data_IF_956218295175
#
_entry.id   IF_956218295175
#
_cell.length_a   1.000
_cell.length_b   1.000
_cell.length_c   1.000
_cell.angle_alpha   90.00
_cell.angle_beta   90.00
_cell.angle_gamma   90.00
#
_symmetry.space_group_name_H-M   'P 1'
#
loop_
_entity.id
_entity.type
_entity.pdbx_description
1 polymer ?
#
# COMPACT_ATOMS: atom_id res chain seq x y z
N UNK A 1 41.68 -6.07 6.87
CA UNK A 1 40.88 -5.24 5.98
C UNK A 1 39.89 -5.96 5.54
N UNK A 2 38.88 -5.65 6.59
CA UNK A 2 37.32 -6.43 6.39
C UNK A 2 36.40 -5.84 5.52
N UNK A 3 35.87 -7.01 4.50
CA UNK A 3 34.97 -6.67 3.17
C UNK A 3 33.96 -6.29 3.58
N UNK A 4 33.49 -5.59 2.91
CA UNK A 4 31.71 -5.11 3.57
C UNK A 4 31.06 -6.22 3.10
N UNK A 5 30.08 -6.58 3.92
CA UNK A 5 29.15 -7.44 3.89
C UNK A 5 28.19 -7.02 3.44
N UNK A 6 27.59 -7.01 2.10
CA UNK A 6 26.52 -6.85 1.23
C UNK A 6 25.49 -7.85 2.51
N UNK A 7 24.55 -7.18 2.50
CA UNK A 7 23.25 -7.52 3.10
C UNK A 7 22.43 -8.22 1.79
N UNK A 8 22.63 -9.80 1.58
CA UNK A 8 21.82 -10.49 0.81
C UNK A 8 20.46 -10.91 1.41
N UNK A 9 19.05 -9.97 1.08
CA UNK A 9 17.92 -10.56 1.13
C UNK A 9 17.11 -11.67 0.42
N UNK A 10 17.28 -13.18 0.85
CA UNK A 10 16.68 -13.72 0.13
C UNK A 10 14.82 -13.59 0.49
N UNK A 11 14.68 -13.25 -0.18
CA UNK A 11 12.76 -13.20 -0.34
C UNK A 11 12.43 -14.87 -0.33
N UNK A 12 12.14 -15.60 0.23
CA UNK A 12 11.88 -17.46 0.29
C UNK A 12 10.19 -17.26 0.53
N UNK A 13 9.40 -17.40 -0.26
CA UNK A 13 8.42 -18.23 0.02
C UNK A 13 6.84 -17.88 0.30
N UNK A 14 6.07 -17.65 -0.49
CA UNK A 14 4.45 -17.18 -0.79
C UNK A 14 3.80 -18.64 -0.49
N UNK A 15 3.19 -18.81 0.97
CA UNK A 15 2.66 -19.51 1.64
C UNK A 15 1.61 -19.14 2.31
N UNK A 16 0.72 -20.07 3.57
CA UNK A 16 -1.24 -19.20 3.83
C UNK A 16 -0.74 -18.39 4.83
N UNK A 17 -1.73 -17.89 5.13
CA UNK A 17 -1.03 -16.56 6.07
C UNK A 17 -1.36 -17.32 7.46
N UNK A 18 0.03 -17.20 8.39
CA UNK A 18 0.30 -17.74 9.61
C UNK A 18 0.01 -17.06 10.89
N UNK A 19 -0.63 -17.19 11.42
CA UNK A 19 -0.44 -16.68 12.94
C UNK A 19 0.22 -17.06 14.05
N UNK A 20 1.15 -16.59 14.63
CA UNK A 20 2.51 -17.33 15.58
C UNK A 20 2.22 -16.60 16.64
N UNK A 21 1.76 -17.63 17.44
CA UNK A 21 1.73 -16.65 19.06
C UNK A 21 3.04 -17.06 20.01
N UNK A 22 3.92 -16.19 19.98
CA UNK A 22 5.03 -16.12 20.75
C UNK A 22 4.59 -16.42 22.20
N UNK A 23 5.68 -16.93 23.14
CA UNK A 23 5.51 -17.37 24.41
C UNK A 23 5.46 -15.83 25.30
N UNK A 24 6.15 -14.99 25.10
CA UNK A 24 5.89 -13.66 25.78
C UNK A 24 4.94 -13.06 25.56
N UNK A 25 3.82 -13.72 24.30
CA UNK A 25 2.57 -12.84 24.47
C UNK A 25 2.18 -11.99 23.05
N UNK A 26 3.67 -12.18 22.74
CA UNK A 26 3.27 -11.29 21.02
C UNK A 26 2.86 -12.05 19.65
N UNK A 27 1.95 -11.21 19.01
CA UNK A 27 1.30 -11.98 17.87
C UNK A 27 2.03 -11.34 16.32
N UNK A 28 2.54 -12.53 15.76
CA UNK A 28 3.06 -12.44 14.48
C UNK A 28 2.33 -12.75 13.38
N UNK A 29 2.09 -12.29 12.55
CA UNK A 29 1.19 -12.58 11.28
C UNK A 29 1.70 -12.51 10.73
N UNK A 30 1.74 -13.78 9.45
CA UNK A 30 3.04 -13.53 8.06
C UNK A 30 1.47 -13.58 7.57
N UNK A 31 2.08 -12.23 6.36
CA UNK A 31 1.12 -12.87 5.17
C UNK A 31 1.58 -12.94 3.71
N UNK A 32 1.38 -13.75 2.88
CA UNK A 32 1.97 -13.89 1.78
C UNK A 32 2.02 -12.83 0.93
N UNK A 33 2.82 -12.22 0.55
CA UNK A 33 3.01 -10.36 -0.16
C UNK A 33 3.69 -10.89 -1.64
N UNK A 34 2.96 -10.52 -2.80
CA UNK A 34 3.68 -10.64 -4.15
C UNK A 34 4.37 -8.97 -4.48
N UNK A 35 5.46 -9.40 -3.81
CA UNK A 35 6.26 -7.86 -4.41
C UNK A 35 6.71 -7.54 -5.67
N UNK A 36 6.00 -6.14 -6.67
CA UNK A 36 6.41 -6.00 -7.72
C UNK A 36 7.03 -5.41 -7.75
N UNK A 37 8.90 -5.09 -8.43
CA UNK A 37 9.61 -4.07 -8.16
C UNK A 37 8.85 -2.88 -8.99
N UNK A 38 9.28 -1.68 -8.96
CA UNK A 38 8.73 -0.45 -9.32
C UNK A 38 10.52 -0.01 -10.67
N UNK A 39 10.51 0.24 -11.77
CA UNK A 39 11.42 0.76 -11.99
C UNK A 39 10.65 1.03 -13.33
N UNK A 40 10.83 2.36 -14.35
CA UNK A 40 10.56 3.45 -14.71
C UNK A 40 10.17 2.78 -15.99
N UNK A 41 8.87 3.48 -17.05
CA UNK A 41 8.61 3.22 -18.43
C UNK A 41 9.36 2.22 -19.15
N UNK A 42 9.42 0.81 -19.22
CA UNK A 42 9.31 0.10 -20.08
C UNK A 42 7.83 -0.40 -21.33
N UNK A 43 7.63 0.62 -22.27
CA UNK A 43 7.27 0.29 -23.52
C UNK A 43 8.15 -1.17 -23.74
N UNK A 44 7.07 -2.83 -23.67
CA UNK A 44 7.88 -3.63 -24.18
C UNK A 44 6.77 -4.07 -25.46
N UNK A 45 7.50 -2.97 -26.39
CA UNK A 45 7.40 -3.74 -28.06
C UNK A 45 7.34 -5.45 -28.11
N UNK A 46 6.88 -5.95 -28.39
CA UNK A 46 6.90 -7.50 -28.76
C UNK A 46 7.04 -7.22 -30.45
N UNK A 47 8.10 -8.56 -30.66
CA UNK A 47 8.91 -8.31 -31.97
C UNK A 47 7.65 -8.63 -32.90
N UNK A 48 6.45 -9.26 -32.50
CA UNK A 48 5.11 -9.02 -33.40
C UNK A 48 4.72 -7.70 -33.70
N UNK A 49 5.42 -7.01 -33.61
CA UNK A 49 4.19 -5.34 -33.49
C UNK A 49 2.84 -5.26 -32.43
N UNK A 50 2.82 -6.52 -31.63
CA UNK A 50 1.60 -5.71 -30.75
C UNK A 50 1.81 -5.23 -29.35
N UNK A 51 1.14 -4.29 -29.14
CA UNK A 51 1.85 -3.63 -27.98
C UNK A 51 0.88 -4.28 -26.60
N UNK A 52 1.56 -4.48 -25.66
CA UNK A 52 0.40 -5.13 -24.28
C UNK A 52 -0.17 -4.27 -24.11
N UNK A 53 -1.74 -4.52 -23.73
CA UNK A 53 -2.36 -3.79 -22.96
C UNK A 53 -1.52 -3.08 -21.69
N UNK A 54 -1.80 -1.79 -21.84
CA UNK A 54 -1.20 -1.19 -20.55
C UNK A 54 -1.81 -2.09 -18.95
N UNK A 55 -0.87 -2.19 -18.40
CA UNK A 55 -1.14 -3.10 -16.87
C UNK A 55 -1.75 -2.12 -16.47
N UNK A 56 -2.15 -2.07 -15.28
CA UNK A 56 -3.17 -1.61 -14.49
C UNK A 56 -2.12 -0.33 -13.81
N UNK A 57 -0.68 -0.93 -13.31
CA UNK A 57 0.26 0.13 -12.78
C UNK A 57 1.28 0.22 -13.72
N UNK A 58 1.57 0.86 -15.03
CA UNK A 58 1.58 1.42 -16.13
C UNK A 58 0.97 2.98 -16.41
N UNK A 59 -0.26 2.93 -15.54
CA UNK A 59 -0.81 4.51 -15.11
C UNK A 59 -0.16 5.11 -13.75
N UNK A 60 -0.12 6.48 -14.75
CA UNK A 60 0.59 7.69 -13.20
C UNK A 60 0.21 7.52 -11.95
N UNK A 61 0.34 7.04 -10.78
CA UNK A 61 0.12 7.19 -9.64
C UNK A 61 -0.78 8.83 -9.68
N UNK A 62 -2.52 8.41 -8.97
CA UNK A 62 -3.08 9.39 -8.88
C UNK A 62 -2.56 10.62 -7.07
N UNK A 63 -2.83 11.77 -7.19
CA UNK A 63 -2.54 12.99 -6.43
C UNK A 63 -3.05 12.12 -4.74
N UNK A 64 -3.98 11.27 -4.64
CA UNK A 64 -4.61 10.41 -3.23
C UNK A 64 -3.59 9.48 -2.88
N UNK A 65 -3.17 8.51 -4.47
CA UNK A 65 -2.46 7.46 -3.85
C UNK A 65 -0.91 8.10 -3.84
N UNK A 66 -0.65 9.52 -4.24
CA UNK A 66 0.58 9.64 -3.72
C UNK A 66 0.76 10.41 -2.02
N UNK A 67 -0.18 11.03 -1.88
CA UNK A 67 -0.53 11.50 -0.47
C UNK A 67 -0.18 10.61 0.75
N UNK A 68 -1.22 8.97 0.16
CA UNK A 68 -1.19 8.09 1.25
C UNK A 68 0.28 7.48 1.19
N UNK A 69 0.97 7.50 -0.05
CA UNK A 69 2.81 7.42 0.30
C UNK A 69 3.15 8.19 0.68
N UNK A 70 3.43 9.45 0.97
CA UNK A 70 3.99 10.41 1.58
C UNK A 70 3.38 10.51 3.53
N UNK A 71 2.13 9.55 3.72
CA UNK A 71 1.81 9.83 4.76
C UNK A 71 2.25 8.19 5.67
N UNK A 72 2.43 7.41 4.87
CA UNK A 72 3.91 6.49 5.57
C UNK A 72 5.02 6.76 5.76
N UNK A 73 5.45 7.23 4.01
CA UNK A 73 6.83 7.87 4.51
C UNK A 73 7.19 8.59 5.53
N UNK A 74 5.90 9.50 5.91
CA UNK A 74 6.41 10.32 6.89
C UNK A 74 6.35 9.86 8.65
N UNK A 75 5.30 8.67 8.72
CA UNK A 75 5.11 7.99 9.91
C UNK A 75 6.45 7.21 9.58
N UNK A 76 6.98 6.74 9.10
CA UNK A 76 8.26 5.75 9.11
C UNK A 76 9.23 6.63 9.64
N UNK A 77 9.34 8.34 9.07
CA UNK A 77 10.36 8.75 9.60
C UNK A 77 10.42 8.95 11.04
N UNK A 78 9.13 9.33 11.50
CA UNK A 78 8.39 9.50 13.01
C UNK A 78 8.80 8.19 13.71
N UNK A 79 8.87 7.12 13.07
CA UNK A 79 9.02 5.52 14.23
C UNK A 79 10.58 5.65 14.18
N UNK A 80 10.99 5.91 13.06
CA UNK A 80 12.60 5.90 13.50
C UNK A 80 13.28 6.70 13.55
N UNK A 81 12.29 7.62 14.36
CA UNK A 81 13.17 8.51 15.14
C UNK A 81 13.72 10.08 14.67
N UNK A 82 14.07 9.93 12.90
CA UNK A 82 14.58 10.85 12.20
C UNK A 82 13.88 12.30 11.82
N UNK A 83 12.57 12.10 12.66
CA UNK A 83 12.08 13.44 12.64
C UNK A 83 11.54 13.50 14.24
N UNK A 84 11.54 14.85 14.81
CA UNK A 84 11.06 14.49 16.39
C UNK A 84 9.06 14.91 15.84
N UNK A 85 9.19 15.59 15.20
CA UNK A 85 7.41 16.04 15.28
C UNK A 85 6.77 15.79 13.70
N UNK A 86 5.65 16.42 13.48
CA UNK A 86 5.05 16.71 12.04
C UNK A 86 5.32 17.76 11.89
N UNK A 87 5.68 18.69 12.70
CA UNK A 87 6.28 20.24 12.51
C UNK A 87 7.67 20.49 11.86
N UNK A 88 8.70 19.17 12.06
CA UNK A 88 9.58 19.28 12.05
C UNK A 88 9.69 18.94 10.38
N UNK A 89 8.13 17.98 10.42
CA UNK A 89 8.21 17.13 8.68
C UNK A 89 7.99 18.53 8.20
N UNK A 90 6.48 19.44 8.12
CA UNK A 90 6.57 20.52 7.57
C UNK A 90 7.37 21.44 7.58
N UNK A 91 8.53 21.55 8.07
CA UNK A 91 9.84 22.69 7.79
C UNK A 91 10.83 22.00 6.77
N UNK A 92 10.88 20.96 6.96
CA UNK A 92 12.13 20.22 5.96
C UNK A 92 11.27 20.24 4.56
N UNK A 93 9.66 19.46 4.43
CA UNK A 93 9.13 19.57 3.22
C UNK A 93 8.12 21.09 2.55
N UNK A 94 8.55 21.97 3.42
CA UNK A 94 8.40 23.17 2.77
C UNK A 94 6.53 23.05 2.56
N UNK A 95 5.89 22.87 3.38
CA UNK A 95 4.69 22.82 3.58
C UNK A 95 3.64 22.89 4.83
N UNK A 96 2.55 22.73 5.00
CA UNK A 96 2.05 23.31 5.98
C UNK A 96 1.50 22.16 7.18
N UNK A 97 1.86 22.50 8.42
CA UNK A 97 1.29 21.45 9.38
C UNK A 97 0.24 20.52 9.43
N UNK A 98 -0.83 21.64 8.89
CA UNK A 98 -2.04 20.80 8.91
C UNK A 98 -2.24 19.72 7.56
N UNK A 99 -1.29 20.35 6.79
CA UNK A 99 -1.24 18.92 5.60
C UNK A 99 -0.57 17.98 5.36
N UNK A 100 0.95 18.14 6.45
CA UNK A 100 1.37 17.06 7.11
C UNK A 100 0.51 16.02 8.14
N UNK A 101 -0.23 16.67 8.65
CA UNK A 101 -1.29 15.75 9.61
C UNK A 101 -2.22 15.48 8.73
N UNK A 102 -2.74 15.59 8.00
CA UNK A 102 -3.49 15.00 6.94
C UNK A 102 -3.49 13.79 6.24
N UNK A 103 -1.92 13.91 5.76
CA UNK A 103 -1.38 13.05 5.53
C UNK A 103 -1.26 11.68 5.91
N UNK A 104 -0.44 11.60 6.90
CA UNK A 104 -0.27 10.79 8.52
C UNK A 104 -1.38 10.95 9.01
N UNK A 105 -2.58 10.81 8.89
CA UNK A 105 -3.91 9.95 9.00
C UNK A 105 -4.48 9.69 8.26
N UNK A 106 -3.96 9.78 6.67
CA UNK A 106 -4.15 8.35 5.54
C UNK A 106 -3.88 7.17 5.96
N UNK A 107 -2.86 7.06 6.92
CA UNK A 107 -2.38 5.59 7.58
C UNK A 107 -3.33 5.10 8.77
N UNK A 108 -4.08 5.60 9.11
CA UNK A 108 -4.88 4.80 10.29
C UNK A 108 -6.06 4.54 9.87
N UNK A 109 -6.49 4.50 8.13
CA UNK A 109 -7.61 4.15 7.75
C UNK A 109 -8.01 2.78 7.74
N UNK A 110 -8.95 2.51 7.50
CA UNK A 110 -9.62 1.22 7.61
C UNK A 110 -8.80 0.34 6.56
N UNK A 111 -8.41 -0.81 6.08
CA UNK A 111 -7.22 -1.33 5.11
C UNK A 111 -8.39 -1.17 3.85
N UNK A 112 -9.84 -1.88 3.88
CA UNK A 112 -10.60 -1.40 2.71
C UNK A 112 -10.76 -0.18 2.25
N UNK A 113 -10.91 0.72 2.81
CA UNK A 113 -10.64 1.91 2.21
C UNK A 113 -9.55 2.73 1.72
N UNK A 114 -7.84 2.09 1.98
CA UNK A 114 -6.92 2.31 1.80
C UNK A 114 -6.59 1.61 0.43
N UNK A 115 -7.09 0.17 0.36
CA UNK A 115 -7.25 -0.83 -0.92
C UNK A 115 -7.92 0.16 -1.98
N UNK A 116 -9.18 0.63 -1.58
CA UNK A 116 -9.92 1.50 -2.91
C UNK A 116 -9.24 2.56 -2.93
N UNK A 117 -8.62 3.01 -2.08
CA UNK A 117 -7.48 4.46 -2.90
C UNK A 117 -5.88 4.07 -3.76
N UNK A 118 -5.87 3.11 -3.38
CA UNK A 118 -4.80 2.09 -4.44
C UNK A 118 -5.28 1.64 -5.45
N UNK A 119 -6.46 1.74 -5.63
CA UNK A 119 -7.34 0.52 -6.83
C UNK A 119 -8.13 1.69 -7.57
N UNK A 120 -8.12 2.94 -7.44
CA UNK A 120 -8.72 4.32 -7.69
C UNK A 120 -10.34 3.75 -7.69
N UNK A 121 -11.06 2.79 -6.44
CA UNK A 121 -12.88 3.11 -6.35
C UNK A 121 -12.94 3.54 -5.62
N UNK A 122 -12.19 4.87 -5.39
CA UNK A 122 -12.72 5.91 -4.25
C UNK A 122 -13.94 6.59 -5.29
N UNK A 123 -15.05 6.71 -4.21
CA UNK A 123 -16.36 7.17 -4.80
C UNK A 123 -15.65 9.05 -5.31
N UNK A 124 -16.41 9.25 -6.24
CA UNK A 124 -16.19 10.61 -6.70
C UNK A 124 -16.18 12.28 -6.17
N UNK A 125 -17.14 11.67 -4.92
CA UNK A 125 -17.62 12.90 -4.01
C UNK A 125 -16.70 12.72 -2.66
N UNK A 126 -15.78 11.92 -2.70
CA UNK A 126 -14.66 11.99 -1.62
C UNK A 126 -13.54 12.83 -1.80
N UNK A 127 -13.23 13.27 -0.92
CA UNK A 127 -11.80 14.23 -1.05
C UNK A 127 -11.39 13.91 0.16
N UNK A 128 -9.96 14.37 -0.17
CA UNK A 128 -8.88 14.31 0.60
C UNK A 128 -9.26 14.68 1.94
N UNK A 129 -9.58 16.19 2.04
CA UNK A 129 -10.41 15.87 3.14
C UNK A 129 -11.55 15.34 3.93
N UNK A 130 -12.14 14.79 3.42
CA UNK A 130 -13.16 13.48 3.72
C UNK A 130 -12.61 12.73 4.45
N UNK A 131 -11.33 12.17 4.07
CA UNK A 131 -10.90 10.92 4.41
C UNK A 131 -9.72 11.32 5.71
N UNK A 132 -9.19 12.58 5.28
CA UNK A 132 -7.67 13.16 6.24
C UNK A 132 -8.24 13.65 7.52
N UNK A 133 -9.49 14.23 7.47
CA UNK A 133 -9.41 15.84 8.57
C UNK A 133 -10.23 14.92 9.54
N UNK A 134 -9.85 14.89 10.76
CA UNK A 134 -10.11 14.25 11.64
C UNK A 134 -11.12 12.88 11.67
N UNK A 135 -10.00 11.80 10.94
CA UNK A 135 -10.56 10.60 10.63
C UNK A 135 -11.10 9.82 11.84
N UNK A 136 -12.40 9.25 12.31
CA UNK A 136 -13.11 8.18 13.17
C UNK A 136 -12.18 7.32 13.60
N UNK A 137 -11.45 7.37 15.18
CA UNK A 137 -10.62 5.72 15.43
C UNK A 137 -11.01 4.74 14.91
N UNK A 138 -12.44 4.50 15.17
CA UNK A 138 -13.29 2.98 14.73
C UNK A 138 -13.29 3.03 13.36
N UNK A 139 -12.72 1.58 12.61
CA UNK A 139 -12.61 1.73 11.12
C UNK A 139 -14.45 1.62 10.65
N UNK A 140 -15.16 0.86 11.48
CA UNK A 140 -16.48 0.99 11.45
C UNK A 140 -17.35 2.35 11.39
N UNK A 141 -16.87 3.57 11.87
CA UNK A 141 -17.26 4.66 11.65
C UNK A 141 -16.63 5.47 10.71
N UNK A 142 -15.36 5.06 9.95
CA UNK A 142 -14.96 5.39 8.76
C UNK A 142 -15.90 4.92 7.43
N UNK A 143 -16.15 3.84 7.49
CA UNK A 143 -16.59 2.51 6.36
C UNK A 143 -17.96 3.84 6.45
N UNK A 144 -18.85 3.80 7.63
CA UNK A 144 -19.93 4.64 7.47
C UNK A 144 -19.60 6.20 7.30
N UNK A 145 -18.84 7.26 7.51
CA UNK A 145 -18.08 8.08 6.71
C UNK A 145 -18.12 8.16 5.87
N UNK A 146 -17.25 6.91 5.06
CA UNK A 146 -16.96 7.46 3.74
C UNK A 146 -17.72 6.71 2.70
N UNK A 147 -18.51 5.70 3.23
CA UNK A 147 -19.60 4.65 1.98
C UNK A 147 -18.97 3.62 1.90
N UNK A 148 -17.55 3.60 2.39
CA UNK A 148 -16.71 3.01 1.45
C UNK A 148 -17.09 1.27 2.01
N UNK A 149 -17.65 0.14 1.17
CA UNK A 149 -17.19 -1.41 1.96
C UNK A 149 -16.38 -2.09 0.42
N UNK A 150 -15.58 -1.75 0.54
CA UNK A 150 -14.29 -2.20 -0.76
C UNK A 150 -13.82 -3.78 0.00
N UNK A 151 -14.15 -4.48 -1.23
CA UNK A 151 -13.36 -5.86 -1.11
C UNK A 151 -12.74 -5.77 -2.37
N UNK A 152 -11.19 -5.85 -1.83
CA UNK A 152 -10.05 -5.59 -2.48
C UNK A 152 -10.70 -7.20 -3.33
N UNK A 153 -10.05 -6.93 -5.01
CA UNK A 153 -10.05 -7.85 -6.24
C UNK A 153 -9.17 -8.75 -6.34
N UNK A 154 -8.96 -9.95 -5.23
CA UNK A 154 -7.37 -10.81 -5.13
C UNK A 154 -7.68 -11.39 -6.53
N UNK A 155 -8.56 -10.80 -7.53
CA UNK A 155 -8.41 -11.40 -8.60
C UNK A 155 -6.53 -11.51 -9.60
N UNK A 156 -5.72 -12.68 -9.01
CA UNK A 156 -4.44 -13.14 -9.67
C UNK A 156 -4.33 -14.42 -8.85
N UNK A 157 -5.50 -15.49 -8.74
CA UNK A 157 -5.07 -16.73 -8.98
C UNK A 157 -6.12 -16.94 -9.97
N UNK A 158 -5.52 -17.37 -11.22
CA UNK A 158 -5.69 -18.54 -12.11
C UNK A 158 -5.48 -19.72 -11.35
N UNK A 159 -6.96 -19.63 -11.01
CA UNK A 159 -6.82 -21.71 -11.16
C UNK A 159 -7.07 -22.06 -12.19
N UNK A 160 -6.23 -22.20 -13.12
CA UNK A 160 -6.24 -22.55 -14.34
C UNK A 160 -6.89 -24.46 -14.17
N UNK A 161 -7.93 -24.09 -14.85
CA UNK A 161 -8.98 -25.57 -15.18
C UNK A 161 -8.07 -26.69 -15.98
N UNK A 162 -7.13 -27.11 -15.35
CA UNK A 162 -7.21 -28.45 -16.44
C UNK A 162 -7.43 -29.71 -15.88
N UNK A 163 -9.10 -29.74 -16.54
CA UNK A 163 -9.16 -30.96 -16.40
C UNK A 163 -8.22 -32.01 -17.44
N UNK A 164 -7.88 -33.53 -17.09
CA UNK A 164 -7.54 -34.46 -18.28
C UNK A 164 -7.11 -35.55 -17.04
N UNK A 165 -7.26 -36.51 -16.85
CA UNK A 165 -7.94 -37.70 -18.16
C UNK A 165 -8.35 -39.45 -16.67
N UNK A 166 -9.75 -39.25 -16.67
CA UNK A 166 -10.42 -41.06 -16.76
C UNK A 166 -9.50 -42.01 -16.43
N UNK A 167 -10.28 -42.89 -16.25
CA UNK A 167 -10.00 -44.05 -16.02
C UNK A 167 -9.74 -44.60 -14.63
#
# INVERSE_FOLDING_TARGET
>A
MSNGSGIQIELTQTGDPKVLEASDGRLSISVPIKLKRRSGRRLITLPDGEVQEPRPWDTEPTPLQLALARGHRWLAMLEAGEVRSLREIAEKEGVDNSYVSRMVNLTILAPDIVAAILDDQVPPHLTLFDLAVDPPRLWEEQRRRTGINYAPSVTGVDVDSRKHCSS
#
